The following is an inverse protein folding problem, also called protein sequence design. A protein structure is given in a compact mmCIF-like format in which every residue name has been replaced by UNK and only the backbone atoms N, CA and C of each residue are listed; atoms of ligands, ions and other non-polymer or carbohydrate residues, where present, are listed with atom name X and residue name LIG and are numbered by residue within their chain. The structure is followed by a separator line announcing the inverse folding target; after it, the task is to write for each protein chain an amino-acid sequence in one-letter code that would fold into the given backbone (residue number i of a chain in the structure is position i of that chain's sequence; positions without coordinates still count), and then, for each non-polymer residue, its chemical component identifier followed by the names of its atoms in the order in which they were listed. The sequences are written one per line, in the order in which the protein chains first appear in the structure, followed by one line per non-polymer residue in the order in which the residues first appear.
data_IF_647817289174
#
_entry.id   IF_647817289174
#
_cell.length_a   1.000
_cell.length_b   1.000
_cell.length_c   1.000
_cell.angle_alpha   90.00
_cell.angle_beta   90.00
_cell.angle_gamma   90.00
#
_symmetry.space_group_name_H-M   'P 1'
#
loop_
_entity.id
_entity.type
_entity.pdbx_description
1 polymer ?
#
# COMPACT_ATOMS: atom_id res chain seq x y z
N UNK A 1 -5.94 23.23 10.19
CA UNK A 1 -5.01 21.73 9.96
C UNK A 1 -3.88 22.43 9.13
N UNK A 2 -2.14 22.89 9.68
CA UNK A 2 -1.77 22.93 8.68
C UNK A 2 -0.98 22.53 7.20
N UNK A 3 -1.51 22.91 5.97
CA UNK A 3 -1.29 22.36 4.83
C UNK A 3 -0.10 21.46 4.81
N UNK A 4 1.22 21.85 5.95
CA UNK A 4 2.23 21.09 6.03
C UNK A 4 2.44 20.36 6.51
N UNK A 5 1.61 20.02 7.35
CA UNK A 5 1.26 18.44 8.33
C UNK A 5 -0.02 17.56 7.15
N UNK A 6 -0.10 17.97 6.20
CA UNK A 6 -0.99 17.46 5.16
C UNK A 6 0.00 16.67 4.10
N UNK A 7 0.70 17.08 3.93
CA UNK A 7 2.01 16.91 2.78
C UNK A 7 2.80 15.98 3.44
N UNK A 8 3.43 16.26 4.63
CA UNK A 8 4.38 15.31 5.31
C UNK A 8 3.47 13.67 5.55
N UNK A 9 2.35 13.97 5.44
CA UNK A 9 1.48 12.50 5.96
C UNK A 9 1.88 11.72 4.47
N UNK A 10 1.89 12.24 3.37
CA UNK A 10 1.65 11.62 2.30
C UNK A 10 2.72 11.31 2.05
N UNK A 11 3.66 11.85 2.23
CA UNK A 11 5.26 11.60 2.14
C UNK A 11 5.23 10.56 2.89
N UNK A 12 4.35 10.22 3.94
CA UNK A 12 4.48 9.30 5.63
C UNK A 12 3.53 7.84 4.91
N UNK A 13 2.80 8.15 3.68
CA UNK A 13 1.84 7.20 2.77
C UNK A 13 2.83 6.06 2.41
N UNK A 14 4.05 6.84 1.80
CA UNK A 14 4.70 5.99 0.90
C UNK A 14 6.11 5.27 1.68
N UNK A 15 5.98 6.14 3.38
CA UNK A 15 7.27 5.68 4.02
C UNK A 15 6.70 4.94 5.11
N UNK A 16 6.91 3.51 5.28
CA UNK A 16 6.39 2.38 5.76
C UNK A 16 7.01 2.05 6.97
N UNK A 17 6.71 1.96 8.13
CA UNK A 17 7.29 1.49 9.23
C UNK A 17 6.84 0.60 10.15
N UNK A 18 8.15 -0.42 10.87
CA UNK A 18 8.06 -0.90 11.72
C UNK A 18 6.88 -1.95 12.34
N UNK A 19 6.88 -3.06 11.83
CA UNK A 19 6.04 -4.16 12.61
C UNK A 19 5.97 -5.23 11.42
N UNK A 20 5.69 -6.68 11.06
CA UNK A 20 5.44 -7.47 10.34
C UNK A 20 3.52 -7.19 10.49
N UNK A 21 3.01 -6.84 9.48
CA UNK A 21 1.77 -7.24 9.26
C UNK A 21 1.37 -8.39 10.31
N UNK A 22 -0.36 -8.13 10.78
CA UNK A 22 -0.73 -9.46 11.47
C UNK A 22 -1.21 -10.53 10.45
N UNK A 23 -1.56 -10.41 9.13
CA UNK A 23 -1.74 -11.65 8.68
C UNK A 23 -0.91 -12.28 8.14
N UNK A 24 -1.31 -13.32 7.33
CA UNK A 24 -0.05 -14.55 6.69
C UNK A 24 -0.31 -14.15 5.38
N UNK A 25 0.27 -13.23 4.61
CA UNK A 25 -0.08 -12.92 3.43
C UNK A 25 0.04 -14.33 2.46
N UNK A 26 0.82 -15.46 2.98
CA UNK A 26 1.34 -16.22 2.02
C UNK A 26 0.17 -17.34 2.02
N UNK A 27 -0.76 -17.82 3.45
CA UNK A 27 -1.62 -18.71 3.60
C UNK A 27 -2.70 -17.95 2.67
N UNK A 28 -2.93 -17.00 3.16
CA UNK A 28 -3.99 -15.83 2.31
C UNK A 28 -3.97 -15.88 0.57
N UNK A 29 -2.62 -15.98 0.03
CA UNK A 29 -2.56 -15.87 -1.36
C UNK A 29 -2.77 -17.84 -1.90
N UNK A 30 -2.51 -18.22 -0.69
CA UNK A 30 -2.57 -19.74 -1.13
C UNK A 30 -3.87 -20.26 -1.55
N UNK A 31 -4.92 -19.40 -0.31
CA UNK A 31 -6.13 -19.25 -0.17
C UNK A 31 -7.18 -19.50 -1.46
N UNK A 32 -6.73 -18.15 -1.85
CA UNK A 32 -7.41 -16.83 -2.59
C UNK A 32 -6.74 -17.00 -3.94
N UNK A 33 -5.68 -17.36 -4.23
CA UNK A 33 -5.02 -17.25 -5.70
C UNK A 33 -5.68 -17.86 -6.74
N UNK A 34 -6.08 -17.88 -7.75
CA UNK A 34 -6.47 -19.12 -8.93
C UNK A 34 -5.21 -19.59 -9.18
N UNK A 35 -5.55 -21.00 -9.27
CA UNK A 35 -3.76 -21.92 -9.52
C UNK A 35 -2.98 -21.53 -10.45
N UNK A 36 -3.16 -20.71 -11.66
CA UNK A 36 -2.23 -20.15 -12.56
C UNK A 36 -1.45 -19.40 -11.94
N UNK A 37 -1.67 -18.47 -10.60
CA UNK A 37 -1.12 -17.27 -9.70
C UNK A 37 0.02 -18.40 -8.98
N UNK A 38 1.05 -17.68 -8.61
CA UNK A 38 2.38 -18.18 -7.87
C UNK A 38 3.04 -16.98 -6.86
N UNK A 39 2.21 -16.95 -5.38
CA UNK A 39 3.48 -16.06 -4.68
C UNK A 39 4.16 -16.96 -4.09
N UNK A 40 5.57 -16.27 -3.38
CA UNK A 40 6.78 -16.64 -3.06
C UNK A 40 6.93 -15.55 -2.24
N UNK A 41 7.12 -15.63 -0.69
CA UNK A 41 7.15 -14.47 0.18
C UNK A 41 8.95 -14.58 -0.16
N UNK A 42 9.34 -13.24 0.25
CA UNK A 42 11.09 -13.43 0.46
C UNK A 42 10.96 -13.17 2.34
N UNK A 43 11.88 -13.74 2.73
CA UNK A 43 11.69 -14.11 3.94
C UNK A 43 12.58 -13.55 4.88
N UNK A 44 13.65 -12.39 4.03
CA UNK A 44 14.17 -11.24 4.98
C UNK A 44 13.63 -10.09 4.68
N UNK A 45 13.16 -9.67 5.73
CA UNK A 45 12.81 -8.34 6.00
C UNK A 45 13.60 -7.02 5.52
N UNK A 46 13.17 -5.77 5.15
CA UNK A 46 14.05 -5.12 4.48
C UNK A 46 13.78 -3.78 5.12
N UNK A 47 15.14 -2.78 4.95
CA UNK A 47 14.80 -1.83 5.31
C UNK A 47 14.85 -0.47 4.77
N UNK A 48 14.02 0.20 4.70
CA UNK A 48 14.37 1.91 3.99
C UNK A 48 14.66 2.84 4.96
N UNK A 49 15.69 3.43 4.58
CA UNK A 49 16.11 4.77 5.48
C UNK A 49 15.79 6.38 4.49
N UNK A 50 14.98 6.88 5.52
CA UNK A 50 13.93 7.93 4.63
C UNK A 50 14.34 9.10 5.42
N UNK A 51 15.07 10.20 5.77
CA UNK A 51 15.32 11.52 6.54
C UNK A 51 15.95 10.52 7.95
N UNK A 52 15.72 10.77 8.75
CA UNK A 52 16.00 10.66 10.02
C UNK A 52 15.05 8.97 10.88
N UNK A 53 14.31 8.09 9.69
CA UNK A 53 13.42 7.29 10.07
C UNK A 53 13.92 6.54 9.45
N UNK A 54 13.92 4.93 9.82
CA UNK A 54 13.61 3.53 9.43
C UNK A 54 12.69 2.71 9.49
N UNK A 55 12.11 2.51 8.10
CA UNK A 55 10.81 1.75 7.87
C UNK A 55 11.32 0.46 7.85
N UNK A 56 10.49 -0.55 8.03
CA UNK A 56 10.33 -1.99 7.98
C UNK A 56 9.73 -2.75 7.28
N UNK A 57 9.97 -3.44 6.12
CA UNK A 57 8.71 -4.00 5.40
C UNK A 57 9.20 -5.24 4.73
N UNK A 58 8.01 -6.10 4.39
CA UNK A 58 8.26 -7.17 3.71
C UNK A 58 8.05 -7.22 1.76
N UNK A 59 8.39 -8.27 1.28
CA UNK A 59 8.46 -8.22 -0.20
C UNK A 59 7.97 -9.77 0.39
N UNK A 60 7.34 -10.05 -1.35
CA UNK A 60 7.05 -11.24 -1.62
C UNK A 60 6.72 -11.39 -3.25
N UNK A 61 7.20 -11.86 -4.29
CA UNK A 61 7.12 -12.31 -5.50
C UNK A 61 5.65 -12.64 -6.32
N UNK A 62 4.79 -12.15 -7.13
CA UNK A 62 3.58 -12.74 -7.59
C UNK A 62 3.80 -12.67 -8.72
N UNK A 63 3.59 -13.86 -9.45
CA UNK A 63 3.19 -14.19 -11.04
C UNK A 63 2.09 -14.92 -11.22
N UNK A 64 2.53 -14.81 -12.60
CA UNK A 64 1.45 -15.33 -13.76
C UNK A 64 1.51 -15.86 -14.72
N UNK A 65 1.55 -17.19 -15.02
CA UNK A 65 1.67 -17.57 -16.73
C UNK A 65 0.08 -17.85 -17.42
N UNK A 66 -0.16 -16.68 -18.39
CA UNK A 66 -1.19 -16.56 -18.89
C UNK A 66 -1.28 -18.01 -20.08
N UNK A 67 -1.67 -19.03 -19.84
CA UNK A 67 -2.00 -20.02 -20.90
C UNK A 67 -2.20 -19.82 -22.58
N UNK A 68 -3.16 -18.86 -22.26
CA UNK A 68 -3.58 -19.31 -23.77
C UNK A 68 -2.86 -17.74 -24.80
N UNK A 69 -2.29 -16.78 -24.17
CA UNK A 69 -1.77 -15.71 -25.04
C UNK A 69 -0.12 -16.33 -24.15
N UNK A 70 0.57 -17.40 -23.73
CA UNK A 70 1.85 -17.56 -23.48
C UNK A 70 2.71 -16.27 -23.20
N UNK A 71 1.77 -15.52 -22.21
CA UNK A 71 2.55 -14.49 -21.81
C UNK A 71 2.51 -14.53 -20.24
N UNK A 72 3.91 -14.41 -19.36
CA UNK A 72 4.40 -14.59 -18.27
C UNK A 72 3.99 -12.58 -17.91
N UNK A 73 3.39 -12.65 -16.53
CA UNK A 73 3.57 -11.42 -15.96
C UNK A 73 3.71 -11.68 -13.99
N UNK A 74 4.62 -10.54 -13.71
CA UNK A 74 5.21 -10.54 -12.38
C UNK A 74 5.02 -9.12 -11.97
N UNK A 75 5.23 -9.29 -10.16
CA UNK A 75 5.29 -7.91 -9.57
C UNK A 75 5.46 -8.25 -8.27
N UNK A 76 6.00 -7.61 -7.43
CA UNK A 76 6.45 -7.52 -6.00
C UNK A 76 5.17 -7.17 -5.08
N UNK A 77 4.86 -8.01 -4.24
CA UNK A 77 3.99 -7.49 -3.65
C UNK A 77 4.83 -6.94 -2.23
N UNK A 78 4.47 -5.74 -1.45
CA UNK A 78 5.30 -4.82 -0.29
C UNK A 78 4.22 -4.92 0.49
N UNK A 79 4.77 -5.41 1.81
CA UNK A 79 3.75 -5.05 2.93
C UNK A 79 4.53 -4.29 3.85
N UNK A 80 3.60 -3.67 4.73
CA UNK A 80 4.29 -3.25 6.04
C UNK A 80 3.31 -2.18 7.06
N UNK A 81 3.64 -1.71 8.02
CA UNK A 81 2.58 -0.38 8.59
C UNK A 81 2.97 0.81 8.52
N UNK A 82 1.91 1.58 8.44
CA UNK A 82 1.74 3.22 8.02
C UNK A 82 2.54 3.31 9.17
N UNK A 83 3.55 4.73 9.63
CA UNK A 83 3.93 5.15 11.07
C UNK A 83 2.55 5.87 12.04
N UNK A 84 2.98 6.33 13.17
CA UNK A 84 1.65 6.49 13.47
C UNK A 84 0.99 7.91 12.94
N UNK A 85 1.69 8.78 12.25
CA UNK A 85 1.80 10.06 12.18
C UNK A 85 0.71 10.41 11.03
N UNK A 86 1.21 8.86 10.19
CA UNK A 86 0.41 8.62 8.63
C UNK A 86 -0.92 7.91 9.06
N UNK A 87 -1.17 6.99 10.05
CA UNK A 87 -2.19 6.38 10.41
C UNK A 87 -3.44 7.52 11.24
N UNK A 88 -2.73 8.34 11.78
CA UNK A 88 -3.80 9.37 12.28
C UNK A 88 -4.14 10.17 11.94
N UNK A 89 -3.87 10.20 10.08
CA UNK A 89 -4.47 11.11 9.14
C UNK A 89 -5.47 10.29 8.53
N UNK A 90 -4.90 9.30 8.13
CA UNK A 90 -6.12 8.17 7.24
C UNK A 90 -6.97 7.97 7.74
N UNK A 91 -6.46 7.54 9.52
CA UNK A 91 -7.70 7.05 10.09
C UNK A 91 -9.27 7.55 9.98
N UNK A 92 -8.91 9.01 9.94
CA UNK A 92 -10.74 9.58 9.88
C UNK A 92 -11.34 9.15 8.47
N UNK A 93 -10.62 8.55 7.55
CA UNK A 93 -11.33 8.20 6.32
C UNK A 93 -11.77 6.21 6.66
N UNK A 94 -11.41 5.85 7.40
CA UNK A 94 -11.57 4.42 7.46
C UNK A 94 -13.11 4.52 8.85
N UNK A 95 -14.20 4.93 7.69
CA UNK A 95 -15.11 4.93 8.17
C UNK A 95 -16.39 4.66 7.22
N UNK A 96 -17.74 3.95 7.87
CA UNK A 96 -18.53 3.63 6.85
C UNK A 96 -19.24 4.60 6.11
N UNK A 97 -19.26 5.98 6.41
CA UNK A 97 -19.73 6.95 5.82
C UNK A 97 -18.87 8.31 6.68
N UNK A 98 -18.41 8.74 5.75
CA UNK A 98 -17.58 10.10 5.53
C UNK A 98 -18.73 11.71 6.00
N UNK A 99 -18.07 12.69 6.73
CA UNK A 99 -18.43 13.49 6.91
C UNK A 99 -18.28 14.68 5.56
N UNK A 100 -18.98 15.46 5.63
CA UNK A 100 -18.49 16.58 4.70
C UNK A 100 -17.34 17.29 4.61
N UNK A 101 -16.81 17.48 5.74
CA UNK A 101 -15.24 17.62 6.13
C UNK A 101 -14.55 17.02 5.47
N UNK A 102 -14.80 15.74 5.86
CA UNK A 102 -13.37 14.56 5.91
C UNK A 102 -13.97 14.40 4.07
N UNK A 103 -14.91 14.37 3.82
CA UNK A 103 -15.19 14.32 1.85
C UNK A 103 -14.52 15.44 1.44
N UNK A 104 -14.91 16.81 2.18
CA UNK A 104 -13.68 18.07 1.37
C UNK A 104 -11.93 17.68 1.17
N UNK A 105 -11.98 17.21 2.52
CA UNK A 105 -10.08 16.68 2.95
C UNK A 105 -9.62 15.97 1.63
N UNK A 106 -10.32 14.53 1.85
CA UNK A 106 -9.73 13.68 0.78
C UNK A 106 -9.98 14.18 -0.54
N UNK A 107 -11.24 15.40 -0.98
CA UNK A 107 -10.98 15.30 -2.74
C UNK A 107 -10.36 16.94 -2.95
N UNK A 108 -9.49 17.20 -1.68
CA UNK A 108 -8.01 18.13 -1.59
C UNK A 108 -6.81 17.41 -1.57
N UNK A 109 -7.06 16.48 -0.85
CA UNK A 109 -5.73 14.96 -1.27
C UNK A 109 -5.41 15.17 -2.69
N UNK A 110 -6.96 14.24 -3.02
CA UNK A 110 -6.68 13.55 -4.69
C UNK A 110 -6.38 14.73 -5.51
N UNK A 111 -6.76 16.15 -5.45
CA UNK A 111 -6.76 17.10 -6.51
C UNK A 111 -5.19 17.73 -6.22
N UNK A 112 -4.53 17.40 -4.89
CA UNK A 112 -2.71 17.66 -4.92
C UNK A 112 -2.19 16.44 -5.50
N UNK A 113 -2.44 15.35 -5.76
CA UNK A 113 -2.11 13.88 -6.35
C UNK A 113 -1.80 14.47 -7.91
N UNK A 114 -2.99 15.21 -8.49
CA UNK A 114 -3.15 14.75 -9.66
C UNK A 114 -2.24 16.69 -10.15
N UNK A 115 -2.22 17.27 -9.54
CA UNK A 115 -1.04 18.57 -9.72
C UNK A 115 0.53 18.39 -9.37
N UNK A 116 1.04 18.40 -10.93
CA UNK A 116 2.02 18.23 -11.34
C UNK A 116 3.25 18.90 -9.86
N UNK A 117 3.03 20.12 -9.66
CA UNK A 117 3.28 21.40 -8.67
C UNK A 117 3.49 20.87 -7.31
N UNK A 118 2.46 20.73 -7.38
CA UNK A 118 2.14 20.43 -5.17
C UNK A 118 3.56 19.31 -4.74
N UNK A 119 3.65 20.13 -3.31
CA UNK A 119 4.58 19.07 -2.57
C UNK A 119 3.94 17.97 -2.24
N UNK A 120 3.04 17.87 -2.25
CA UNK A 120 2.92 16.29 -1.88
C UNK A 120 2.85 15.08 -3.18
N UNK A 121 2.67 15.59 -4.53
CA UNK A 121 3.34 15.11 -5.29
C UNK A 121 4.74 14.77 -5.53
N UNK A 122 5.41 15.73 -5.66
CA UNK A 122 6.85 16.34 -5.37
C UNK A 122 7.62 15.01 -3.96
N UNK A 123 6.70 15.48 -2.81
CA UNK A 123 7.58 14.13 -1.77
C UNK A 123 7.35 12.82 -2.56
N UNK A 124 5.83 12.77 -3.14
CA UNK A 124 5.77 10.84 -3.14
C UNK A 124 7.20 10.40 -4.22
N UNK A 125 7.28 11.69 -5.51
CA UNK A 125 8.81 10.90 -6.14
C UNK A 125 9.81 11.18 -5.72
N UNK A 126 10.02 11.76 -4.52
CA UNK A 126 11.15 11.30 -3.77
C UNK A 126 11.16 10.57 -3.13
N UNK A 127 10.28 9.99 -2.08
CA UNK A 127 10.05 9.00 -1.46
C UNK A 127 10.60 7.64 -2.24
N UNK A 128 9.85 7.33 -3.96
CA UNK A 128 9.83 6.36 -4.77
C UNK A 128 11.44 6.12 -5.04
N UNK A 129 11.91 7.61 -5.30
CA UNK A 129 13.54 8.02 -6.01
C UNK A 129 14.85 7.07 -4.37
N UNK A 130 14.25 7.42 -3.37
CA UNK A 130 15.26 6.91 -2.32
C UNK A 130 14.41 5.34 -1.79
N UNK A 131 13.13 4.86 -2.44
CA UNK A 131 13.20 3.58 -2.40
C UNK A 131 13.96 2.92 -3.55
N UNK A 132 13.96 3.33 -4.56
CA UNK A 132 14.62 2.63 -5.76
C UNK A 132 16.05 2.45 -5.54
N UNK A 133 16.87 3.41 -4.77
CA UNK A 133 18.01 3.29 -4.24
C UNK A 133 18.33 2.53 -3.51
N UNK A 134 17.78 2.34 -2.78
CA UNK A 134 17.89 1.07 -1.31
C UNK A 134 17.81 -0.06 -2.09
N UNK A 135 16.90 -0.51 -3.18
CA UNK A 135 16.51 -1.61 -4.02
C UNK A 135 17.56 -1.74 -4.97
N UNK A 136 18.39 -0.97 -5.82
CA UNK A 136 19.01 -1.14 -6.90
C UNK A 136 20.55 -1.15 -6.44
N UNK A 137 20.73 -0.39 -5.52
CA UNK A 137 22.01 0.40 -5.24
C UNK A 137 22.10 2.04 -5.24
N UNK A 138 23.30 2.17 -5.86
CA UNK A 138 23.48 3.61 -6.50
C UNK A 138 22.78 3.72 -7.69
N UNK A 139 21.98 4.64 -7.62
CA UNK A 139 21.00 5.16 -8.98
C UNK A 139 21.99 6.39 -9.31
N UNK A 140 22.57 5.97 -10.56
CA UNK A 140 22.91 7.33 -11.05
C UNK A 140 22.70 8.79 -11.01
N UNK A 141 23.52 9.69 -10.86
CA UNK A 141 22.99 11.05 -11.02
C UNK A 141 21.73 11.60 -12.05
N UNK A 142 21.91 11.13 -12.82
CA UNK A 142 20.55 11.47 -13.93
C UNK A 142 19.17 11.10 -13.66
N UNK A 143 19.11 9.69 -12.75
CA UNK A 143 17.82 8.73 -12.72
C UNK A 143 16.46 9.74 -12.36
N UNK A 144 15.25 10.11 -13.11
CA UNK A 144 14.23 10.74 -12.66
C UNK A 144 13.03 9.33 -12.49
N UNK A 145 12.56 9.66 -11.68
CA UNK A 145 11.70 8.69 -10.93
C UNK A 145 10.09 9.42 -11.06
N UNK A 146 9.20 10.05 -12.21
CA UNK A 146 8.14 10.59 -12.43
C UNK A 146 7.17 9.93 -12.13
N UNK A 147 6.04 10.26 -11.75
CA UNK A 147 4.75 9.93 -11.30
C UNK A 147 3.79 10.32 -11.95
N UNK A 148 3.00 9.24 -12.67
CA UNK A 148 1.73 9.58 -13.38
C UNK A 148 0.60 9.10 -13.47
N UNK A 149 -0.64 9.15 -14.15
CA UNK A 149 -1.50 8.22 -14.53
C UNK A 149 -2.38 7.85 -12.89
N UNK A 150 -2.83 8.96 -12.01
CA UNK A 150 -3.09 9.03 -10.72
C UNK A 150 -4.33 8.15 -10.86
N UNK A 151 -4.57 7.09 -10.02
CA UNK A 151 -5.58 6.59 -9.25
C UNK A 151 -6.02 7.07 -8.50
N UNK A 152 -7.31 7.94 -7.84
CA UNK A 152 -7.43 8.92 -6.68
C UNK A 152 -7.61 8.01 -5.35
N UNK A 153 -7.26 8.26 -4.24
CA UNK A 153 -7.85 7.69 -3.15
C UNK A 153 -8.84 7.42 -3.07
N UNK A 154 -9.47 5.63 -2.63
CA UNK A 154 -10.62 5.94 -2.61
C UNK A 154 -11.23 4.24 -2.19
N UNK A 155 -11.68 4.03 -1.58
CA UNK A 155 -12.17 2.47 -1.30
C UNK A 155 -12.43 2.09 -2.48
N UNK A 156 -12.09 0.53 -2.03
CA UNK A 156 -11.93 -0.48 -3.14
C UNK A 156 -12.97 -0.66 -3.69
N UNK A 157 -14.61 -1.23 -2.99
CA UNK A 157 -15.65 -1.15 -3.20
C UNK A 157 -16.46 -0.75 -1.94
N UNK A 158 -17.77 -0.20 -2.55
CA UNK A 158 -18.81 0.49 -1.60
C UNK A 158 -18.96 -0.34 -0.06
N UNK A 159 -18.42 -2.01 -0.31
CA UNK A 159 -18.95 -3.12 0.63
C UNK A 159 -17.45 -2.97 1.89
N UNK A 160 -16.49 -2.52 1.08
CA UNK A 160 -15.29 -2.61 1.79
C UNK A 160 -14.64 -1.01 2.74
N UNK A 161 -15.57 -1.09 3.60
CA UNK A 161 -15.77 0.31 4.48
C UNK A 161 -14.09 0.74 4.81
N UNK A 162 -13.32 -0.36 5.22
CA UNK A 162 -12.06 -0.27 5.72
C UNK A 162 -10.84 -0.61 5.09
N UNK A 163 -11.15 -0.51 3.26
CA UNK A 163 -10.11 -0.90 2.14
C UNK A 163 -10.01 -0.04 1.73
N UNK A 164 -8.60 0.91 1.53
CA UNK A 164 -8.49 2.10 0.49
C UNK A 164 -7.50 1.54 -0.58
N UNK A 165 -7.61 2.32 -1.55
CA UNK A 165 -6.93 2.17 -2.37
C UNK A 165 -6.54 3.71 -3.53
N UNK A 166 -5.12 3.56 -3.71
CA UNK A 166 -4.64 4.01 -5.02
C UNK A 166 -3.84 3.97 -5.56
N UNK A 167 -3.24 4.34 -6.78
CA UNK A 167 -2.39 3.86 -7.51
C UNK A 167 -1.77 5.16 -8.46
N UNK A 168 -0.40 4.60 -9.16
CA UNK A 168 0.12 5.74 -10.26
C UNK A 168 0.87 4.94 -11.12
N UNK A 169 1.13 5.24 -12.13
CA UNK A 169 2.24 5.07 -13.43
C UNK A 169 3.19 5.71 -12.90
N UNK A 170 4.68 4.73 -12.63
CA UNK A 170 5.92 4.91 -12.02
C UNK A 170 7.02 4.73 -13.07
N UNK A 171 7.78 5.49 -13.67
CA UNK A 171 8.29 5.43 -14.75
C UNK A 171 9.90 6.13 -14.47
N UNK A 172 10.77 4.83 -14.61
CA UNK A 172 12.32 5.18 -14.20
C UNK A 172 12.90 5.84 -15.65
N UNK A 173 13.44 6.77 -15.44
CA UNK A 173 14.02 7.56 -16.30
C UNK A 173 15.61 7.65 -16.18
N UNK A 174 16.25 6.94 -16.83
CA UNK A 174 17.87 6.64 -16.76
C UNK A 174 18.27 7.32 -18.15
N UNK A 175 19.05 8.63 -18.64
CA UNK A 175 19.50 8.35 -19.96
C UNK A 175 18.47 7.90 -20.86
N UNK A 176 17.85 7.95 -21.00
CA UNK A 176 17.10 7.89 -22.37
C UNK A 176 16.43 6.26 -22.10
N UNK A 177 16.92 5.53 -21.10
CA UNK A 177 16.57 4.11 -21.53
C UNK A 177 15.16 4.32 -20.45
N UNK A 178 13.97 3.98 -20.66
CA UNK A 178 12.65 4.58 -19.87
C UNK A 178 12.25 3.31 -19.66
N UNK A 179 11.75 2.62 -18.28
CA UNK A 179 11.07 1.40 -17.88
C UNK A 179 9.42 1.97 -16.99
N UNK A 180 8.23 1.87 -17.59
CA UNK A 180 7.29 2.23 -16.74
C UNK A 180 6.97 1.05 -16.08
N UNK A 181 6.79 1.25 -14.95
CA UNK A 181 5.92 0.13 -13.95
C UNK A 181 4.79 1.19 -13.45
N UNK A 182 3.97 0.42 -12.90
CA UNK A 182 2.99 0.42 -12.47
C UNK A 182 3.01 -0.07 -10.56
N UNK A 183 2.24 1.16 -10.01
CA UNK A 183 2.31 0.66 -8.53
C UNK A 183 1.08 1.33 -8.13
N UNK A 184 0.29 0.48 -7.29
CA UNK A 184 -0.92 0.34 -6.71
C UNK A 184 -0.93 -0.12 -5.00
N UNK A 185 -1.43 0.93 -4.27
CA UNK A 185 -1.42 0.36 -3.12
C UNK A 185 -2.47 0.62 -2.24
N UNK A 186 -3.19 -0.81 -0.80
CA UNK A 186 -4.34 -0.75 -0.56
C UNK A 186 -4.04 -0.38 0.75
N UNK A 187 -4.97 0.40 1.60
CA UNK A 187 -4.51 0.46 3.07
C UNK A 187 -6.06 0.04 3.80
N UNK A 188 -5.57 -0.65 4.94
CA UNK A 188 -6.84 -1.55 5.48
C UNK A 188 -6.50 -1.22 7.29
N UNK A 189 -7.18 -1.19 8.03
CA UNK A 189 -7.20 -0.46 9.49
C UNK A 189 -7.22 -2.02 9.52
N UNK A 190 -6.32 -1.86 11.32
CA UNK A 190 -6.00 -2.93 11.98
C UNK A 190 -6.26 -1.92 13.09
N UNK A 191 -7.21 -2.80 14.13
CA UNK A 191 -6.88 -1.81 15.49
C UNK A 191 -6.52 -0.11 15.50
N UNK A 192 -5.41 0.37 15.77
CA UNK A 192 -4.95 1.45 16.04
C UNK A 192 -4.07 2.04 15.14
N UNK A 193 -3.50 0.77 13.99
CA UNK A 193 -2.73 1.17 13.21
C UNK A 193 -3.25 0.72 11.87
N UNK A 194 -2.64 1.67 10.45
CA UNK A 194 -3.08 0.79 9.67
C UNK A 194 -2.19 -0.01 8.55
N UNK A 195 -2.39 -0.81 8.21
CA UNK A 195 -1.45 -1.81 7.27
C UNK A 195 -1.19 -1.47 5.65
N UNK A 196 -0.60 -1.54 4.84
CA UNK A 196 -0.30 -1.19 3.71
C UNK A 196 0.34 -2.46 2.93
N UNK A 197 -0.20 -2.80 1.89
CA UNK A 197 0.29 -3.78 0.89
C UNK A 197 -0.15 -3.06 -0.12
N UNK A 198 1.17 -3.08 -0.99
CA UNK A 198 1.60 -2.14 -2.33
C UNK A 198 2.26 -3.10 -3.42
N UNK A 199 1.06 -3.32 -4.74
CA UNK A 199 1.53 -3.92 -5.73
C UNK A 199 2.71 -2.92 -6.61
N UNK A 200 3.85 -3.73 -6.70
CA UNK A 200 4.92 -3.06 -8.01
C UNK A 200 5.10 -4.00 -9.03
N UNK A 201 4.92 -4.38 -10.54
CA UNK A 201 4.05 -5.02 -11.63
C UNK A 201 5.21 -3.56 -12.74
N UNK A 202 5.69 -4.30 -13.69
CA UNK A 202 5.81 -3.71 -14.69
C UNK A 202 4.31 -2.84 -15.77
N UNK A 203 4.14 -1.79 -16.06
CA UNK A 203 2.88 -1.40 -16.90
C UNK A 203 2.69 -2.36 -17.62
N UNK A 204 3.15 -2.77 -18.74
CA UNK A 204 2.81 -3.61 -19.24
C UNK A 204 2.21 -4.97 -19.47
N UNK A 205 1.19 -4.83 -19.08
CA UNK A 205 0.20 -6.20 -18.82
C UNK A 205 0.32 -6.52 -17.62
N UNK A 206 -0.19 -5.46 -16.59
CA UNK A 206 -0.80 -5.41 -15.53
C UNK A 206 -2.04 -5.88 -14.80
N UNK A 207 -2.37 -6.06 -15.67
CA UNK A 207 -4.17 -6.22 -15.17
C UNK A 207 -4.54 -7.44 -14.59
N UNK A 208 -3.82 -8.80 -14.89
CA UNK A 208 -4.01 -9.95 -14.02
C UNK A 208 -3.80 -9.47 -13.17
N UNK A 209 -2.39 -9.12 -12.77
CA UNK A 209 -1.73 -9.31 -11.23
C UNK A 209 -2.43 -7.94 -10.43
N UNK A 210 -2.78 -6.81 -11.20
CA UNK A 210 -4.08 -6.08 -10.25
C UNK A 210 -5.21 -6.73 -9.78
N UNK A 211 -6.00 -7.58 -10.74
CA UNK A 211 -7.12 -8.16 -10.34
C UNK A 211 -6.30 -9.33 -8.97
N UNK A 212 -6.01 -9.80 -8.72
CA UNK A 212 -5.57 -10.68 -8.10
C UNK A 212 -4.95 -10.09 -7.00
N UNK A 213 -4.14 -9.31 -6.89
CA UNK A 213 -3.95 -8.17 -5.50
C UNK A 213 -5.28 -7.46 -5.06
N UNK A 214 -6.15 -7.12 -5.70
CA UNK A 214 -7.40 -6.78 -5.52
C UNK A 214 -8.02 -7.81 -4.41
N UNK A 215 -8.45 -8.65 -5.11
CA UNK A 215 -8.65 -10.48 -4.14
C UNK A 215 -8.07 -10.46 -2.96
N UNK A 216 -6.44 -10.71 -2.86
CA UNK A 216 -5.54 -10.61 -1.84
C UNK A 216 -5.96 -9.46 -0.74
N UNK A 217 -6.53 -8.08 -1.15
CA UNK A 217 -6.38 -7.17 -0.34
C UNK A 217 -7.28 -6.87 0.26
N UNK A 218 -8.87 -7.54 -0.25
CA UNK A 218 -10.39 -7.94 0.38
C UNK A 218 -9.80 -9.42 1.42
N UNK A 219 -9.23 -10.01 1.09
CA UNK A 219 -8.91 -11.52 2.05
C UNK A 219 -8.31 -11.06 3.06
N UNK A 220 -7.35 -10.14 2.95
CA UNK A 220 -6.25 -9.45 3.90
C UNK A 220 -7.32 -9.17 5.20
N UNK A 221 -7.95 -7.80 4.48
CA UNK A 221 -8.88 -6.97 5.44
C UNK A 221 -9.60 -7.55 6.17
N UNK A 222 -10.79 -8.70 5.75
CA UNK A 222 -11.33 -9.56 6.23
C UNK A 222 -10.94 -10.63 7.17
N UNK A 223 -9.56 -11.01 7.26
CA UNK A 223 -8.78 -11.72 7.83
C UNK A 223 -8.46 -10.42 8.89
N UNK A 224 -8.04 -9.66 8.97
CA UNK A 224 -7.73 -8.80 10.23
C UNK A 224 -8.82 -8.20 10.73
N UNK A 225 -10.56 -7.77 10.31
CA UNK A 225 -11.28 -7.49 10.79
C UNK A 225 -11.80 -9.17 11.92
N UNK A 226 -11.43 -9.90 11.43
CA UNK A 226 -12.19 -11.19 12.30
C UNK A 226 -10.93 -11.53 13.27
N UNK A 227 -10.07 -10.87 13.10
CA UNK A 227 -8.88 -11.05 14.42
C UNK A 227 -9.40 -9.95 15.60
N UNK A 228 -9.80 -9.12 15.08
CA UNK A 228 -10.16 -7.83 16.27
C UNK A 228 -11.52 -7.88 16.92
N UNK A 229 -12.18 -8.86 16.42
CA UNK A 229 -13.74 -9.42 16.65
C UNK A 229 -13.46 -10.37 17.68
N UNK A 230 -12.72 -11.07 17.74
CA UNK A 230 -12.02 -12.44 18.41
C UNK A 230 -11.44 -11.84 19.93
N UNK A 231 -10.36 -10.73 19.59
CA UNK A 231 -10.05 -10.16 20.69
C UNK A 231 -10.80 -9.42 21.51
N UNK A 232 -11.76 -8.48 20.98
CA UNK A 232 -12.43 -8.22 21.61
C UNK A 232 -13.28 -8.94 22.57
N UNK A 233 -13.47 -9.90 22.13
CA UNK A 233 -14.35 -11.01 22.48
C UNK A 233 -13.59 -11.55 23.53
N UNK A 234 -12.76 -12.20 23.58
CA UNK A 234 -11.95 -12.33 24.57
C UNK A 234 -11.67 -11.87 25.49
N UNK A 235 -11.51 -10.56 25.33
CA UNK A 235 -11.23 -8.77 26.57
C UNK A 235 -12.61 -9.08 27.38
N UNK A 236 -14.02 -9.16 26.53
CA UNK A 236 -14.98 -9.03 27.40
C UNK A 236 -15.20 -10.27 28.00
N UNK A 237 -15.10 -11.15 27.66
CA UNK A 237 -15.22 -12.57 27.99
C UNK A 237 -14.22 -12.43 29.64
N UNK A 238 -12.89 -12.03 29.34
CA UNK A 238 -12.20 -12.13 30.39
C UNK A 238 -12.33 -10.89 31.59
N UNK A 239 -13.16 -10.23 31.33
CA UNK A 239 -13.62 -8.41 32.07
C UNK A 239 -14.84 -9.35 32.96
N UNK A 240 -16.05 -9.92 32.25
CA UNK A 240 -16.57 -10.80 32.81
C UNK A 240 -16.79 -12.23 33.87
N UNK A 241 -15.44 -12.62 33.49
CA UNK A 241 -14.81 -13.83 34.66
C UNK A 241 -14.04 -13.01 35.78
N UNK A 242 -13.78 -11.85 35.66
CA UNK A 242 -13.28 -11.15 36.66
C UNK A 242 -14.40 -10.62 37.49
N UNK A 243 -15.86 -10.38 37.16
CA UNK A 243 -16.18 -9.52 37.74
C UNK A 243 -17.54 -10.11 38.72
N UNK A 244 -17.28 -11.44 38.78
CA UNK A 244 -17.73 -12.70 40.07
C UNK A 244 -16.79 -12.98 41.04
#
# INVERSE_FOLDING_TARGET
MSWKKTAAVFMTVLCISGGASAYDLQSIAKAHLPPAFTYQDIPEQQELKFHDFTYLYRMGQLSVMLQKSRKFAYGYIITAKLPPAGADTLKPFFREYLTVKEWRSLSRMNRAFLDKDSPLRKGAEEVMKNWAKNVVGELGEGVKIPLSDFEPYRKLTADEAYLYTMGAKITFDSDGLILPFYGRAYFFRENDHIDVMMLLTPDEGKEPLVYAIDDLAKAAAKETDMQEEKEDLSVMLAKGAAGN
#
